data_IF_259841053812
#
_entry.id   IF_259841053812
#
_cell.length_a   1.000
_cell.length_b   1.000
_cell.length_c   1.000
_cell.angle_alpha   90.00
_cell.angle_beta   90.00
_cell.angle_gamma   90.00
#
_symmetry.space_group_name_H-M   'P 1'
#
loop_
_entity.id
_entity.type
_entity.pdbx_description
1 polymer ?
#
# COMPACT_ATOMS: atom_id res chain seq x y z
N UNK A 1 4.02 -68.82 1.98
CA UNK A 1 2.61 -69.83 1.45
C UNK A 1 2.18 -70.35 2.26
N UNK A 2 0.98 -70.65 3.41
CA UNK A 2 0.09 -71.36 3.56
C UNK A 2 -1.02 -70.19 4.02
N UNK A 3 -2.26 -71.09 3.56
CA UNK A 3 -3.75 -70.25 3.59
C UNK A 3 -4.07 -70.62 4.48
N UNK A 4 -5.44 -70.19 5.06
CA UNK A 4 -6.77 -70.79 5.92
C UNK A 4 -6.85 -70.41 7.40
N UNK A 5 -7.74 -69.49 7.62
CA UNK A 5 -9.07 -69.60 7.24
C UNK A 5 -10.16 -69.28 8.48
N UNK A 6 -11.13 -68.23 8.10
CA UNK A 6 -12.81 -68.95 8.45
C UNK A 6 -13.14 -67.52 7.91
N UNK A 7 -14.19 -67.75 7.36
CA UNK A 7 -15.16 -66.59 6.85
C UNK A 7 -17.07 -66.51 8.09
N UNK A 8 -16.94 -65.16 8.12
CA UNK A 8 -18.32 -65.59 8.00
C UNK A 8 -19.27 -63.90 7.65
N UNK A 9 -20.24 -64.91 6.47
CA UNK A 9 -21.20 -64.53 6.00
C UNK A 9 -22.09 -64.04 6.38
N UNK A 10 -23.28 -62.79 5.85
CA UNK A 10 -24.49 -62.29 6.38
C UNK A 10 -24.77 -61.65 6.81
N UNK A 11 -25.93 -60.78 6.89
CA UNK A 11 -26.99 -60.21 6.03
C UNK A 11 -27.60 -58.66 5.57
N UNK A 12 -27.82 -58.82 4.76
CA UNK A 12 -29.11 -57.52 4.04
C UNK A 12 -30.03 -57.71 4.74
N UNK A 13 -30.36 -56.81 5.30
CA UNK A 13 -32.26 -56.67 5.62
C UNK A 13 -32.72 -55.49 5.54
N UNK A 14 -33.62 -55.34 4.50
CA UNK A 14 -34.37 -53.55 4.52
C UNK A 14 -34.95 -53.70 4.99
N UNK A 15 -35.41 -52.20 5.94
CA UNK A 15 -36.74 -51.76 6.66
C UNK A 15 -36.78 -50.49 5.82
N UNK A 16 -38.42 -50.18 5.05
CA UNK A 16 -38.32 -49.15 4.87
C UNK A 16 -39.58 -49.29 5.71
N UNK A 17 -39.78 -47.79 6.04
CA UNK A 17 -40.65 -47.08 7.07
C UNK A 17 -41.00 -45.79 6.90
N UNK A 18 -42.25 -45.76 5.67
CA UNK A 18 -42.90 -44.50 5.17
C UNK A 18 -42.70 -43.61 6.42
N UNK A 19 -42.90 -42.58 5.69
CA UNK A 19 -43.74 -41.33 5.70
C UNK A 19 -44.84 -40.71 6.81
N UNK A 20 -44.86 -39.98 7.93
CA UNK A 20 -45.70 -38.85 7.88
C UNK A 20 -44.86 -38.07 9.02
N UNK A 21 -45.48 -36.79 9.07
CA UNK A 21 -45.32 -35.24 9.33
C UNK A 21 -45.03 -35.03 11.21
N UNK A 22 -44.43 -33.08 10.80
CA UNK A 22 -44.44 -32.48 11.88
C UNK A 22 -43.78 -32.41 12.81
N UNK A 23 -42.78 -31.44 12.36
CA UNK A 23 -42.64 -30.20 13.07
C UNK A 23 -41.31 -29.68 12.81
N UNK A 24 -41.32 -28.07 11.93
CA UNK A 24 -40.67 -26.99 11.28
C UNK A 24 -39.99 -26.53 12.59
N UNK A 25 -39.34 -27.07 13.42
CA UNK A 25 -38.49 -26.37 14.51
C UNK A 25 -37.25 -25.41 13.54
N UNK A 26 -37.99 -24.15 13.53
CA UNK A 26 -37.26 -23.17 12.72
C UNK A 26 -36.03 -23.24 13.32
N UNK A 27 -34.58 -23.47 13.08
CA UNK A 27 -33.61 -22.61 13.49
C UNK A 27 -33.18 -21.35 13.40
N UNK A 28 -33.14 -20.55 14.40
CA UNK A 28 -33.23 -19.19 14.55
C UNK A 28 -31.59 -19.26 14.21
N UNK A 29 -31.13 -19.30 12.87
CA UNK A 29 -29.62 -18.71 12.59
C UNK A 29 -29.41 -17.06 12.72
N UNK A 30 -29.52 -16.76 14.12
CA UNK A 30 -28.66 -15.52 14.66
C UNK A 30 -27.80 -15.00 13.96
N UNK A 31 -27.57 -14.89 12.42
CA UNK A 31 -26.47 -13.82 12.20
C UNK A 31 -26.36 -12.30 12.88
N UNK A 32 -25.24 -12.69 13.63
CA UNK A 32 -24.94 -11.09 14.01
C UNK A 32 -24.17 -10.75 13.48
N UNK A 33 -24.25 -9.37 12.72
CA UNK A 33 -23.85 -8.65 11.99
C UNK A 33 -22.69 -8.07 12.52
N UNK A 34 -21.44 -8.78 12.66
CA UNK A 34 -20.22 -7.92 12.88
C UNK A 34 -20.22 -7.16 12.06
N UNK A 35 -20.59 -5.50 12.36
CA UNK A 35 -19.70 -4.37 11.36
C UNK A 35 -18.44 -4.54 11.78
N UNK A 36 -17.69 -4.64 10.73
CA UNK A 36 -16.20 -4.73 10.49
C UNK A 36 -15.68 -3.37 10.53
N UNK A 37 -15.45 -2.59 11.35
CA UNK A 37 -15.13 -1.20 11.59
C UNK A 37 -14.35 -0.92 9.74
N UNK A 38 -14.52 -0.21 9.50
CA UNK A 38 -13.59 0.13 8.53
C UNK A 38 -12.28 1.35 9.12
N UNK A 39 -11.44 0.89 9.48
CA UNK A 39 -10.43 1.74 9.45
C UNK A 39 -9.99 2.52 8.46
N UNK A 40 -10.78 3.89 8.51
CA UNK A 40 -9.82 4.70 7.63
C UNK A 40 -8.75 5.31 8.35
N UNK A 41 -7.90 5.02 8.14
CA UNK A 41 -6.72 4.91 8.70
C UNK A 41 -6.57 7.07 8.38
N UNK A 42 -6.41 8.06 8.86
CA UNK A 42 -6.45 9.07 9.10
C UNK A 42 -5.10 9.48 9.20
N UNK A 43 -4.16 10.30 8.61
CA UNK A 43 -2.73 10.17 8.32
C UNK A 43 -2.74 11.00 9.54
N UNK A 44 -1.98 10.95 10.29
CA UNK A 44 -1.22 11.92 11.18
C UNK A 44 0.39 11.85 11.15
N UNK A 45 0.89 12.44 9.87
CA UNK A 45 2.37 12.57 9.12
C UNK A 45 2.76 13.34 10.17
N UNK A 46 4.24 12.50 10.36
CA UNK A 46 5.36 13.20 11.13
C UNK A 46 6.42 13.58 10.31
N UNK A 47 6.58 14.76 9.94
CA UNK A 47 7.36 15.36 9.32
C UNK A 47 8.81 14.50 9.42
N UNK A 48 9.78 14.28 8.95
CA UNK A 48 11.09 13.71 8.65
C UNK A 48 11.10 11.72 9.22
N UNK A 49 9.26 11.37 8.51
CA UNK A 49 9.30 9.90 8.94
C UNK A 49 8.36 9.32 7.89
N UNK A 50 9.17 8.49 7.00
CA UNK A 50 8.63 7.90 6.43
C UNK A 50 8.32 6.26 6.66
N UNK A 51 7.07 5.16 5.90
CA UNK A 51 6.27 4.51 6.66
C UNK A 51 7.23 3.71 5.21
N UNK A 52 7.46 2.08 5.66
CA UNK A 52 8.18 1.75 4.68
C UNK A 52 7.54 -0.28 4.79
N UNK A 53 6.61 -0.70 4.43
CA UNK A 53 6.10 -2.34 3.71
C UNK A 53 6.99 -3.31 3.15
N UNK A 54 7.28 -3.97 3.79
CA UNK A 54 8.48 -5.10 3.01
C UNK A 54 8.12 -6.30 3.31
N UNK A 55 7.96 -7.12 2.12
CA UNK A 55 7.14 -8.56 1.94
C UNK A 55 8.34 -9.30 1.53
N UNK A 56 9.18 -10.17 1.88
CA UNK A 56 10.02 -11.43 1.25
C UNK A 56 9.25 -12.59 1.25
N UNK A 57 9.04 -12.90 0.04
CA UNK A 57 8.36 -14.64 -0.13
C UNK A 57 8.92 -15.52 -1.14
N UNK A 58 9.91 -16.54 -0.71
CA UNK A 58 11.11 -16.56 -1.83
C UNK A 58 11.99 -16.25 -2.20
N UNK A 59 11.70 -15.99 -3.52
CA UNK A 59 12.55 -15.06 -4.24
C UNK A 59 11.83 -13.69 -4.97
N UNK A 60 10.69 -13.19 -4.22
CA UNK A 60 9.72 -12.06 -4.85
C UNK A 60 10.10 -11.61 -3.39
N UNK A 61 10.15 -9.83 -3.84
CA UNK A 61 10.26 -8.81 -2.54
C UNK A 61 8.94 -8.00 -3.02
N UNK A 62 8.13 -7.64 -2.40
CA UNK A 62 7.15 -6.85 -2.63
C UNK A 62 7.03 -5.68 -1.52
N UNK A 63 7.68 -4.32 -1.81
CA UNK A 63 7.35 -3.10 -1.03
C UNK A 63 6.52 -1.82 -1.50
N UNK A 64 6.22 -1.39 -0.09
CA UNK A 64 5.31 -0.14 -0.08
C UNK A 64 5.73 1.11 0.62
N UNK A 65 5.83 1.63 -0.37
CA UNK A 65 6.87 3.23 0.88
C UNK A 65 5.37 4.21 0.47
N UNK A 66 5.28 4.66 1.96
CA UNK A 66 4.73 5.83 2.13
C UNK A 66 5.00 6.92 2.53
N UNK A 67 5.28 8.41 2.05
CA UNK A 67 6.10 9.54 2.84
C UNK A 67 5.00 10.98 2.64
N UNK A 68 5.09 11.71 3.72
CA UNK A 68 4.62 13.25 3.49
C UNK A 68 5.16 13.49 2.36
N UNK A 69 4.53 14.80 1.79
CA UNK A 69 5.39 15.50 0.54
C UNK A 69 6.55 16.20 1.15
N UNK A 70 6.64 16.84 2.87
CA UNK A 70 7.71 17.30 3.02
C UNK A 70 8.78 16.99 2.97
N UNK A 71 8.87 15.42 3.16
CA UNK A 71 9.91 15.18 3.11
C UNK A 71 10.65 14.81 1.40
N UNK A 72 9.43 14.78 0.89
CA UNK A 72 10.23 14.28 -0.73
C UNK A 72 10.55 15.49 -1.72
N UNK A 73 9.90 16.81 -1.04
CA UNK A 73 9.07 17.83 -1.62
C UNK A 73 9.79 19.18 -0.74
N UNK A 74 9.69 19.16 0.62
CA UNK A 74 9.97 19.90 1.38
C UNK A 74 9.12 20.76 1.61
N UNK A 75 7.99 20.87 1.14
CA UNK A 75 6.77 21.07 1.33
C UNK A 75 5.29 20.63 0.95
N UNK A 76 4.53 21.01 1.71
CA UNK A 76 2.74 20.08 0.78
C UNK A 76 1.14 20.94 0.74
N UNK A 77 2.48 22.00 -0.19
CA UNK A 77 1.25 22.74 -0.85
C UNK A 77 1.41 22.65 -2.51
N UNK A 78 0.64 23.07 -3.26
CA UNK A 78 0.81 23.62 -4.41
C UNK A 78 1.86 24.02 -4.92
N UNK A 79 3.24 23.35 -5.99
CA UNK A 79 3.71 23.83 -6.73
C UNK A 79 3.90 25.19 -6.94
N UNK A 80 4.56 26.40 -6.82
CA UNK A 80 4.21 27.90 -7.07
C UNK A 80 5.15 28.58 -7.75
N UNK A 81 6.68 27.32 -7.88
CA UNK A 81 7.33 27.75 -9.22
C UNK A 81 7.60 27.00 -9.76
N UNK A 82 8.36 27.23 -10.92
CA UNK A 82 8.90 26.56 -12.09
C UNK A 82 9.63 25.34 -11.52
N UNK A 83 10.79 25.68 -10.59
CA UNK A 83 11.51 25.18 -9.87
C UNK A 83 11.03 24.12 -8.98
N UNK A 84 9.53 24.33 -8.48
CA UNK A 84 8.77 23.13 -7.72
C UNK A 84 8.08 22.84 -8.65
N UNK A 85 7.63 23.08 -9.50
CA UNK A 85 7.29 21.58 -10.48
C UNK A 85 7.94 20.90 -11.12
N UNK A 86 9.61 21.24 -11.61
CA UNK A 86 10.39 20.74 -12.09
C UNK A 86 10.88 19.32 -10.77
N UNK A 87 10.99 20.15 -9.73
CA UNK A 87 11.01 19.12 -8.59
C UNK A 87 10.11 18.06 -8.15
N UNK A 88 8.72 18.31 -8.64
CA UNK A 88 8.06 17.30 -8.41
C UNK A 88 8.06 16.29 -9.43
N UNK A 89 8.21 16.62 -10.98
CA UNK A 89 8.35 15.69 -12.10
C UNK A 89 9.66 14.81 -11.89
N UNK A 90 10.85 15.43 -11.38
CA UNK A 90 11.90 14.91 -10.99
C UNK A 90 11.80 13.50 -9.78
N UNK A 91 10.80 13.79 -9.11
CA UNK A 91 10.57 12.81 -8.04
C UNK A 91 9.91 11.73 -8.31
N UNK A 92 8.22 12.10 -9.37
CA UNK A 92 7.82 11.40 -9.85
C UNK A 92 8.34 10.15 -10.55
N UNK A 93 9.42 11.10 -11.43
CA UNK A 93 10.74 9.77 -12.20
C UNK A 93 10.97 8.76 -11.33
N UNK A 94 12.17 9.24 -10.12
CA UNK A 94 12.89 8.81 -9.36
C UNK A 94 11.90 7.26 -8.70
N UNK A 95 11.08 7.62 -8.43
CA UNK A 95 9.82 6.88 -7.85
C UNK A 95 9.33 5.87 -8.95
N UNK A 96 9.70 5.85 -10.36
CA UNK A 96 9.54 4.97 -11.31
C UNK A 96 10.62 3.79 -11.42
N UNK A 97 11.56 4.26 -10.52
CA UNK A 97 12.79 3.32 -10.86
C UNK A 97 13.42 2.79 -9.15
N UNK A 98 12.67 2.69 -8.19
CA UNK A 98 13.20 2.51 -6.94
C UNK A 98 14.69 2.23 -6.90
N UNK A 99 15.35 2.94 -7.37
CA UNK A 99 16.86 2.92 -7.35
C UNK A 99 17.15 3.71 -6.05
N UNK A 100 16.50 4.94 -6.31
CA UNK A 100 16.49 6.28 -5.07
C UNK A 100 16.19 5.35 -3.40
N UNK A 101 15.72 4.28 -3.52
CA UNK A 101 15.41 3.16 -2.52
C UNK A 101 16.23 2.45 -1.73
N UNK A 102 16.23 1.74 -2.72
CA UNK A 102 17.44 0.58 -2.91
C UNK A 102 19.07 0.56 -3.56
N UNK A 103 19.10 1.46 -4.24
CA UNK A 103 20.38 1.63 -4.95
C UNK A 103 20.04 0.33 -6.32
N UNK A 104 21.75 -0.18 -6.79
CA UNK A 104 21.54 -1.04 -7.78
C UNK A 104 21.51 -2.63 -7.35
N UNK A 105 21.26 -2.53 -5.35
CA UNK A 105 20.77 -3.90 -4.94
C UNK A 105 20.53 -5.05 -5.57
N UNK A 106 19.16 -4.60 -6.58
CA UNK A 106 17.87 -5.17 -7.08
C UNK A 106 18.40 -5.26 -8.23
N UNK A 107 19.09 -4.68 -9.26
CA UNK A 107 18.92 -4.75 -10.61
C UNK A 107 19.25 -5.74 -11.57
N UNK A 108 19.57 -6.82 -10.76
CA UNK A 108 19.68 -8.60 -11.48
C UNK A 108 17.89 -8.78 -11.73
N UNK A 109 16.90 -8.12 -10.93
CA UNK A 109 15.22 -8.63 -10.54
C UNK A 109 14.33 -8.08 -11.50
N UNK A 110 13.63 -8.64 -12.07
CA UNK A 110 12.84 -7.91 -12.64
C UNK A 110 11.77 -7.33 -11.94
N UNK A 111 11.25 -6.07 -12.15
CA UNK A 111 11.26 -5.11 -11.28
C UNK A 111 9.81 -4.28 -11.75
N UNK A 112 8.46 -4.38 -11.23
CA UNK A 112 7.10 -4.27 -11.64
C UNK A 112 6.48 -2.99 -10.67
N UNK A 113 5.95 -2.08 -10.98
CA UNK A 113 5.54 -1.20 -10.32
C UNK A 113 3.92 -1.40 -10.35
N UNK A 114 3.49 -1.29 -9.75
CA UNK A 114 1.96 -2.13 -8.89
C UNK A 114 1.03 -0.84 -9.11
N UNK A 115 1.55 0.52 -8.25
CA UNK A 115 0.78 1.03 -8.06
C UNK A 115 1.62 2.45 -8.08
N UNK A 116 1.33 4.05 -8.58
CA UNK A 116 2.23 5.40 -7.96
C UNK A 116 1.14 5.97 -7.56
N UNK A 117 0.95 6.12 -6.29
CA UNK A 117 0.16 7.94 -5.94
C UNK A 117 1.00 9.35 -5.55
N UNK A 118 1.00 9.76 -6.91
CA UNK A 118 1.55 11.24 -6.66
C UNK A 118 0.70 12.56 -6.04
N UNK A 119 0.75 13.37 -5.71
CA UNK A 119 0.08 14.53 -5.54
C UNK A 119 -0.52 14.89 -6.87
N UNK A 120 -1.73 14.58 -7.61
CA UNK A 120 -2.67 15.53 -8.30
C UNK A 120 -2.59 16.96 -8.12
N UNK A 121 -2.11 17.72 -8.37
CA UNK A 121 -2.21 19.10 -8.27
C UNK A 121 -2.63 19.68 -10.12
N UNK A 122 -4.25 19.41 -10.34
CA UNK A 122 -4.75 20.09 -11.02
C UNK A 122 -4.82 21.64 -10.87
N UNK A 123 -4.03 21.65 -11.98
CA UNK A 123 -3.93 23.39 -12.27
C UNK A 123 -5.23 23.18 -13.07
N UNK A 124 -6.27 24.29 -12.28
CA UNK A 124 -7.44 24.96 -12.95
C UNK A 124 -6.89 25.93 -14.24
N UNK A 125 -7.05 25.13 -15.97
CA UNK A 125 -7.16 25.04 -16.74
C UNK A 125 -8.78 25.57 -16.80
N UNK A 126 -8.88 26.45 -16.05
CA UNK A 126 -10.57 27.22 -16.64
C UNK A 126 -10.07 27.95 -17.70
N UNK A 127 -11.07 27.07 -19.05
CA UNK A 127 -11.70 27.58 -20.14
C UNK A 127 -12.28 28.46 -20.04
N UNK A 128 -11.69 29.83 -19.94
CA UNK A 128 -12.33 31.06 -20.05
C UNK A 128 -12.69 31.17 -22.13
N UNK A 129 -13.68 30.35 -22.02
CA UNK A 129 -15.08 30.47 -23.62
C UNK A 129 -15.97 31.57 -22.33
N UNK A 130 -16.19 32.86 -23.81
CA UNK A 130 -16.65 33.77 -23.82
C UNK A 130 -17.79 33.68 -23.15
N UNK A 131 -18.05 35.82 -22.27
CA UNK A 131 -18.83 35.98 -22.34
C UNK A 131 -19.10 37.68 -21.59
N UNK A 132 -19.44 38.41 -22.73
CA UNK A 132 -19.52 39.68 -22.85
C UNK A 132 -20.63 40.38 -21.86
N UNK A 133 -20.72 40.72 -21.08
CA UNK A 133 -21.75 41.87 -20.64
C UNK A 133 -21.86 42.55 -19.38
N UNK A 134 -21.76 43.67 -18.97
CA UNK A 134 -22.35 45.06 -18.53
C UNK A 134 -22.20 44.81 -16.48
N UNK A 135 -21.23 46.16 -16.43
CA UNK A 135 -21.86 47.11 -15.36
C UNK A 135 -21.75 46.45 -13.35
N UNK A 136 -21.14 46.54 -12.96
CA UNK A 136 -21.22 47.05 -11.02
C UNK A 136 -21.84 46.20 -10.48
N UNK A 137 -21.86 45.56 -9.44
CA UNK A 137 -22.28 45.98 -7.88
C UNK A 137 -20.75 45.61 -7.06
N UNK A 138 -20.79 46.42 -5.91
CA UNK A 138 -20.02 45.83 -4.68
C UNK A 138 -20.95 44.48 -3.92
N UNK A 139 -19.96 43.70 -3.06
CA UNK A 139 -20.14 43.20 -2.28
C UNK A 139 -20.32 41.49 -2.24
N UNK A 140 -19.19 40.88 -2.47
CA UNK A 140 -19.27 39.29 -3.05
C UNK A 140 -18.08 38.98 -1.48
N UNK A 141 -19.04 37.99 -0.37
CA UNK A 141 -18.11 37.92 0.51
C UNK A 141 -17.23 36.59 -0.24
N UNK A 142 -15.85 36.62 0.38
CA UNK A 142 -15.18 35.72 -0.03
C UNK A 142 -15.15 34.33 0.50
N UNK A 143 -16.28 33.64 -0.54
CA UNK A 143 -15.83 32.43 -0.24
C UNK A 143 -14.85 31.89 -0.77
N UNK A 144 -13.49 31.99 0.25
CA UNK A 144 -12.23 30.80 0.60
C UNK A 144 -12.72 29.21 0.48
N UNK A 145 -13.50 29.19 -0.51
CA UNK A 145 -13.48 27.81 -1.25
C UNK A 145 -11.62 27.36 -1.29
N UNK A 146 -11.00 27.19 0.23
CA UNK A 146 -10.36 26.48 0.25
C UNK A 146 -10.48 24.95 -0.15
N UNK A 147 -10.41 24.92 -1.83
CA UNK A 147 -10.21 22.99 -2.10
C UNK A 147 -9.12 22.68 -1.37
N UNK A 148 -10.04 22.13 -0.47
CA UNK A 148 -9.32 20.63 0.38
C UNK A 148 -8.20 19.98 -0.58
N UNK A 149 -6.64 20.44 -0.58
CA UNK A 149 -5.76 19.69 -0.73
C UNK A 149 -5.67 18.74 -0.11
N UNK A 150 -6.19 17.47 -0.28
CA UNK A 150 -6.25 16.44 0.00
C UNK A 150 -4.68 16.49 0.37
N UNK A 151 -4.00 15.44 1.64
CA UNK A 151 -2.50 15.60 1.77
C UNK A 151 -2.17 15.11 0.47
N UNK A 152 -1.07 15.85 0.16
CA UNK A 152 0.17 15.93 -0.64
C UNK A 152 1.06 15.13 -0.24
N UNK A 153 0.70 13.65 0.13
CA UNK A 153 1.59 12.72 0.35
C UNK A 153 2.01 11.48 -0.64
N UNK A 154 3.04 10.37 -0.83
CA UNK A 154 3.55 10.54 -1.81
C UNK A 154 2.96 8.48 -1.41
N UNK A 155 2.60 7.62 -2.39
CA UNK A 155 2.56 6.06 -2.14
C UNK A 155 3.78 5.41 -3.31
N UNK A 156 4.07 4.30 -3.40
CA UNK A 156 4.48 3.91 -4.42
C UNK A 156 4.89 2.39 -3.88
N UNK A 157 4.37 0.98 -4.79
CA UNK A 157 4.46 0.04 -4.81
C UNK A 157 5.01 -0.83 -6.24
N UNK A 158 5.86 -1.13 -5.42
CA UNK A 158 7.09 -2.51 -6.37
C UNK A 158 6.75 -3.79 -6.06
N UNK A 159 6.85 -4.83 -6.90
CA UNK A 159 7.28 -5.61 -7.27
C UNK A 159 8.76 -6.37 -8.01
N UNK A 160 9.60 -7.20 -7.41
CA UNK A 160 11.04 -7.46 -7.58
C UNK A 160 10.56 -9.08 -7.57
N UNK A 161 11.03 -9.65 -8.82
CA UNK A 161 11.22 -10.73 -9.15
C UNK A 161 12.50 -11.69 -9.14
N UNK A 162 13.47 -11.97 -8.53
CA UNK A 162 14.92 -12.51 -8.25
C UNK A 162 14.82 -13.54 -9.28
N UNK A 163 16.02 -13.95 -10.49
CA UNK A 163 15.87 -15.51 -10.45
C UNK A 163 16.93 -16.37 -9.97
N UNK A 164 18.01 -15.28 -8.69
CA UNK A 164 19.05 -15.48 -8.26
C UNK A 164 18.77 -15.71 -6.54
N UNK A 165 19.87 -16.37 -5.70
CA UNK A 165 19.54 -15.63 -3.78
C UNK A 165 19.64 -14.42 -4.16
N UNK A 166 18.51 -13.47 -3.05
CA UNK A 166 18.31 -12.03 -2.31
C UNK A 166 19.65 -12.15 -1.94
N UNK A 167 20.15 -10.87 -1.73
CA UNK A 167 21.14 -10.94 -0.19
C UNK A 167 20.74 -10.75 0.97
N UNK A 168 21.12 -10.99 1.70
CA UNK A 168 21.19 -11.52 4.02
C UNK A 168 20.91 -9.87 3.86
N UNK A 169 21.13 -8.61 3.41
CA UNK A 169 20.93 -7.24 3.56
C UNK A 169 20.10 -6.55 2.47
N UNK A 170 19.41 -5.89 2.64
CA UNK A 170 19.26 -4.69 1.95
C UNK A 170 19.49 -3.29 2.79
N UNK A 171 20.42 -2.52 2.16
CA UNK A 171 20.37 -1.27 2.33
C UNK A 171 19.64 -0.24 1.91
N UNK A 172 19.17 0.51 2.61
CA UNK A 172 17.52 1.55 2.26
C UNK A 172 18.51 2.88 1.89
N UNK A 173 18.59 3.20 0.61
CA UNK A 173 19.42 4.60 0.20
C UNK A 173 18.66 5.64 0.48
N UNK A 174 17.16 5.94 0.46
CA UNK A 174 16.22 6.58 0.56
C UNK A 174 16.64 8.15 1.53
N UNK A 175 17.71 7.97 2.38
CA UNK A 175 18.05 9.12 3.35
C UNK A 175 19.55 10.07 2.64
N UNK A 176 19.71 9.03 1.73
CA UNK A 176 21.16 10.10 1.17
C UNK A 176 20.32 10.66 -0.52
N UNK A 177 19.43 10.02 -0.76
CA UNK A 177 18.28 10.42 -2.02
C UNK A 177 17.49 11.82 -1.50
N UNK A 178 16.95 11.65 -0.30
CA UNK A 178 16.03 12.44 0.33
C UNK A 178 16.17 12.58 1.78
N UNK A 179 17.26 14.01 1.78
CA UNK A 179 17.88 14.09 3.56
C UNK A 179 16.44 14.52 4.33
N UNK A 180 15.64 14.92 4.03
CA UNK A 180 14.83 15.70 4.71
C UNK A 180 13.84 14.01 5.17
N UNK A 181 14.00 12.86 4.90
CA UNK A 181 13.86 11.80 6.00
C UNK A 181 14.46 11.60 6.93
N UNK A 182 14.08 11.60 8.21
CA UNK A 182 15.01 11.51 9.47
C UNK A 182 15.28 9.69 9.40
N UNK A 183 13.81 9.28 9.72
CA UNK A 183 13.35 8.12 9.96
C UNK A 183 12.54 7.69 8.99
N UNK A 184 12.85 5.98 8.84
CA UNK A 184 11.93 5.20 8.06
C UNK A 184 11.35 3.89 9.19
N UNK A 185 9.95 4.03 8.95
CA UNK A 185 9.30 3.06 10.32
C UNK A 185 8.94 1.77 9.29
N UNK A 186 9.65 0.47 9.73
CA UNK A 186 9.53 -0.78 8.72
C UNK A 186 8.86 -1.37 8.89
N UNK A 187 7.91 -2.05 8.68
CA UNK A 187 7.29 -2.88 8.80
C UNK A 187 7.55 -4.19 7.88
N UNK A 188 8.18 -5.60 8.42
CA UNK A 188 8.22 -6.45 7.27
C UNK A 188 7.38 -7.87 7.80
N UNK A 189 7.69 -8.09 6.29
CA UNK A 189 7.46 -10.14 6.42
C UNK A 189 8.66 -10.75 6.01
N UNK A 190 9.13 -11.52 6.70
CA UNK A 190 10.59 -12.18 5.81
C UNK A 190 10.41 -13.51 6.37
N UNK A 191 10.26 -14.34 5.45
CA UNK A 191 10.63 -15.83 5.87
C UNK A 191 9.32 -16.43 6.42
N UNK A 192 8.04 -15.68 6.53
CA UNK A 192 6.53 -16.02 7.02
C UNK A 192 6.42 -15.35 8.54
N UNK A 193 7.68 -14.57 8.84
CA UNK A 193 7.49 -13.53 10.42
C UNK A 193 7.42 -12.28 10.09
N UNK A 194 6.85 -11.71 10.92
CA UNK A 194 6.39 -10.65 10.70
C UNK A 194 7.29 -9.69 11.74
N UNK A 195 7.94 -8.46 11.37
CA UNK A 195 8.83 -7.90 12.34
C UNK A 195 8.55 -5.85 12.15
N UNK A 196 9.15 -5.40 13.04
CA UNK A 196 9.39 -4.05 12.57
C UNK A 196 10.71 -3.33 12.83
N UNK A 197 11.43 -2.24 12.20
CA UNK A 197 12.37 -2.05 12.51
C UNK A 197 12.10 -0.60 12.49
N UNK A 198 13.16 0.21 13.07
CA UNK A 198 13.55 2.22 12.78
C UNK A 198 14.40 1.93 12.28
N UNK A 199 14.67 2.43 10.88
CA UNK A 199 15.62 2.83 9.86
C UNK A 199 16.19 3.93 10.51
N UNK A 200 17.19 4.53 9.99
CA UNK A 200 18.24 6.10 10.29
C UNK A 200 18.95 6.09 9.36
N UNK A 201 19.43 7.01 9.34
CA UNK A 201 21.36 7.23 7.87
C UNK A 201 22.10 6.52 8.66
N UNK A 202 22.31 6.44 9.91
CA UNK A 202 23.31 5.79 10.32
C UNK A 202 23.05 3.80 10.96
N UNK A 203 21.70 3.68 10.43
CA UNK A 203 21.16 2.32 10.85
C UNK A 203 20.03 2.28 9.36
N UNK A 204 20.67 2.06 8.34
CA UNK A 204 19.40 1.67 7.24
C UNK A 204 19.52 0.59 6.64
N UNK A 205 20.54 -0.45 6.94
CA UNK A 205 20.12 -2.04 6.65
C UNK A 205 19.23 -2.33 7.06
N UNK A 206 18.18 -3.72 6.35
CA UNK A 206 17.32 -4.38 6.35
C UNK A 206 17.64 -5.72 6.45
N UNK A 207 17.69 -6.81 7.29
CA UNK A 207 18.14 -8.18 7.50
C UNK A 207 16.88 -8.84 6.69
N UNK A 208 17.21 -9.38 6.07
CA UNK A 208 16.90 -10.67 4.88
C UNK A 208 16.26 -12.14 5.50
N UNK A 209 16.94 -12.32 6.52
CA UNK A 209 17.22 -13.61 7.35
C UNK A 209 16.33 -13.70 8.11
#
# INVERSE_FOLDING_TARGET
>A
MQILSLLTLAKAGLVSRSCKPQNLATIAFLVSLWSVPTVLAQSAHEHGVAELNFVREGQVVQIEFFSPGANLLGFERMPATSEEWMLLATVAEDLETAIWLLGEQLNGCDMRIEGVEIPSFTAGADDHDDHDHGDAHEDHEDHDEAENIDHVDFRVQYTFECADSLPSQLEITAFAHFPAIERINTQWIIAGRPGFNELTVNASALSLE
#
